data_IF_942140430561
#
_entry.id   IF_942140430561
#
_cell.length_a   1.000
_cell.length_b   1.000
_cell.length_c   1.000
_cell.angle_alpha   90.00
_cell.angle_beta   90.00
_cell.angle_gamma   90.00
#
_symmetry.space_group_name_H-M   'P 1'
#
loop_
_entity.id
_entity.type
_entity.pdbx_description
1 polymer ?
#
# COMPACT_ATOMS: atom_id res chain seq x y z
N UNK A 1 -14.63 -21.59 -0.89
CA UNK A 1 -13.66 -20.66 -0.83
C UNK A 1 -13.89 -19.63 -2.03
N UNK A 2 -14.31 -18.60 -1.22
CA UNK A 2 -14.89 -17.21 -1.72
C UNK A 2 -14.07 -16.37 -2.46
N UNK A 3 -13.80 -17.19 -3.40
CA UNK A 3 -13.00 -16.33 -4.66
C UNK A 3 -13.85 -14.11 -5.06
N UNK A 4 -12.91 -13.67 -4.29
CA UNK A 4 -13.09 -12.18 -4.53
C UNK A 4 -12.73 -11.60 -5.72
N UNK A 5 -14.07 -11.54 -6.67
CA UNK A 5 -13.25 -11.10 -8.04
C UNK A 5 -13.65 -9.75 -8.24
N UNK A 6 -11.83 -9.27 -8.19
CA UNK A 6 -11.46 -8.07 -8.63
C UNK A 6 -11.44 -7.70 -9.72
N UNK A 7 -11.58 -6.63 -10.60
CA UNK A 7 -11.62 -6.30 -12.43
C UNK A 7 -10.37 -5.76 -12.07
N UNK A 8 -9.68 -5.44 -11.26
CA UNK A 8 -8.22 -4.86 -11.43
C UNK A 8 -7.36 -6.50 -11.50
N UNK A 9 -6.66 -6.05 -12.00
CA UNK A 9 -5.50 -7.69 -12.09
C UNK A 9 -4.56 -7.53 -10.86
N UNK A 10 -5.04 -6.86 -9.91
CA UNK A 10 -4.37 -6.29 -8.60
C UNK A 10 -5.22 -6.86 -6.96
N UNK A 11 -4.80 -7.37 -6.35
CA UNK A 11 -5.38 -7.17 -5.05
C UNK A 11 -4.53 -6.17 -4.23
N UNK A 12 -5.47 -5.50 -2.90
CA UNK A 12 -4.97 -5.15 -2.52
C UNK A 12 -6.44 -5.28 -1.01
N UNK A 13 -5.18 -5.20 0.18
CA UNK A 13 -6.33 -5.90 1.69
C UNK A 13 -5.50 -4.40 2.57
N UNK A 14 -6.61 -4.07 3.17
CA UNK A 14 -5.46 -3.00 4.44
C UNK A 14 -6.16 -3.51 5.80
N UNK A 15 -5.68 -3.65 6.80
CA UNK A 15 -5.90 -3.90 8.03
C UNK A 15 -6.70 -2.64 8.62
N UNK A 16 -8.56 -2.79 9.45
CA UNK A 16 -8.69 -1.39 9.85
C UNK A 16 -8.26 -1.29 11.20
N UNK A 17 -9.25 -0.34 11.67
CA UNK A 17 -8.65 -0.18 13.54
C UNK A 17 -8.85 -0.81 14.26
N UNK A 18 -9.51 -2.42 13.96
CA UNK A 18 -9.50 -3.44 14.67
C UNK A 18 -8.45 -4.66 14.54
N UNK A 19 -7.79 -4.00 13.24
CA UNK A 19 -6.86 -5.23 13.11
C UNK A 19 -7.53 -5.98 11.80
N UNK A 20 -8.22 -6.34 11.58
CA UNK A 20 -9.05 -7.17 10.57
C UNK A 20 -9.09 -6.68 9.50
N UNK A 21 -8.48 -7.47 8.48
CA UNK A 21 -7.78 -7.29 6.62
C UNK A 21 -9.25 -6.94 5.79
N UNK A 22 -8.96 -5.67 5.75
CA UNK A 22 -9.86 -5.36 4.72
C UNK A 22 -9.65 -5.49 3.39
N UNK A 23 -10.43 -6.45 2.42
CA UNK A 23 -10.10 -5.86 0.69
C UNK A 23 -10.97 -5.28 0.26
N UNK A 24 -9.73 -4.00 -0.48
CA UNK A 24 -9.77 -3.07 -1.06
C UNK A 24 -10.19 -2.70 -2.54
N UNK A 25 -9.69 -4.12 -3.12
CA UNK A 25 -9.72 -4.42 -4.53
C UNK A 25 -10.67 -3.97 -5.44
N UNK A 26 -12.17 -3.67 -4.78
CA UNK A 26 -13.15 -3.31 -5.53
C UNK A 26 -13.30 -2.34 -5.96
N UNK A 27 -13.03 -1.20 -4.90
CA UNK A 27 -12.99 -0.44 -5.11
C UNK A 27 -11.42 0.85 -5.72
N UNK A 28 -10.36 0.27 -5.55
CA UNK A 28 -9.02 1.02 -5.20
C UNK A 28 -8.88 0.86 -6.64
N UNK A 29 -8.17 2.09 -8.22
CA UNK A 29 -8.29 1.99 -9.15
C UNK A 29 -6.92 2.20 -9.79
N UNK A 30 -6.15 2.76 -8.62
CA UNK A 30 -4.86 3.07 -8.45
C UNK A 30 -3.82 2.72 -7.56
N UNK A 31 -2.77 2.10 -7.58
CA UNK A 31 -1.92 2.10 -6.41
C UNK A 31 -0.54 2.93 -6.67
N UNK A 32 -0.54 3.76 -6.13
CA UNK A 32 0.95 3.98 -6.50
C UNK A 32 2.45 3.34 -6.70
N UNK A 33 3.82 4.00 -6.75
CA UNK A 33 4.63 3.32 -6.92
C UNK A 33 4.92 2.83 -5.32
N UNK A 34 4.87 1.26 -5.83
CA UNK A 34 5.39 0.73 -4.28
C UNK A 34 7.16 0.01 -5.11
N UNK A 35 7.92 0.48 -4.36
CA UNK A 35 9.02 0.21 -4.51
C UNK A 35 10.19 -0.19 -3.39
N UNK A 36 11.04 -0.95 -4.16
CA UNK A 36 12.58 -0.80 -2.79
C UNK A 36 13.75 0.08 -3.39
N UNK A 37 13.67 1.31 -2.41
CA UNK A 37 15.03 2.29 -2.96
C UNK A 37 15.72 1.76 -1.50
N UNK A 38 17.02 1.64 -1.79
CA UNK A 38 17.95 1.79 -0.69
C UNK A 38 18.52 2.91 -0.81
N UNK A 39 18.72 3.65 0.50
CA UNK A 39 19.45 5.17 0.69
C UNK A 39 21.03 4.63 0.53
N UNK A 40 21.56 4.87 -0.78
CA UNK A 40 23.42 4.79 -0.84
C UNK A 40 24.24 5.97 -0.14
N UNK A 41 25.14 5.74 0.52
CA UNK A 41 26.14 6.69 1.12
C UNK A 41 27.16 6.54 -0.19
N UNK A 42 27.61 7.92 -0.46
CA UNK A 42 28.60 7.76 -1.24
C UNK A 42 29.89 7.74 -0.13
N UNK A 43 30.85 6.82 -0.58
CA UNK A 43 32.21 6.12 -0.13
C UNK A 43 33.29 6.25 -0.91
N UNK A 44 33.54 7.11 -1.83
CA UNK A 44 34.13 7.45 -3.22
C UNK A 44 35.68 8.16 -2.47
N UNK A 45 36.55 7.14 -2.43
CA UNK A 45 37.70 7.69 -1.76
C UNK A 45 38.81 8.54 -2.64
N UNK A 46 39.51 9.38 -2.54
CA UNK A 46 40.53 10.29 -3.36
C UNK A 46 41.61 9.43 -4.33
N UNK A 47 41.50 8.17 -5.00
CA UNK A 47 42.23 7.26 -5.12
C UNK A 47 41.39 5.77 -6.44
N UNK A 48 39.84 6.15 -5.61
CA UNK A 48 38.88 5.35 -6.47
C UNK A 48 39.20 6.09 -8.03
N UNK A 49 39.38 4.83 -9.30
CA UNK A 49 38.73 4.77 -10.39
C UNK A 49 37.37 5.12 -10.76
N UNK A 50 36.59 4.91 -9.57
CA UNK A 50 35.22 4.93 -10.01
C UNK A 50 34.68 5.12 -8.60
N UNK A 51 32.93 5.35 -8.94
CA UNK A 51 32.50 5.81 -7.87
C UNK A 51 31.92 4.79 -7.00
N UNK A 52 31.99 5.13 -6.03
CA UNK A 52 31.57 3.85 -4.85
C UNK A 52 30.48 4.32 -3.59
N UNK A 53 29.38 3.29 -3.77
CA UNK A 53 28.26 3.51 -3.02
C UNK A 53 28.21 2.27 -2.24
N UNK A 54 27.64 2.41 -0.95
CA UNK A 54 28.13 1.75 0.59
C UNK A 54 26.18 1.55 0.91
N UNK A 55 25.78 0.53 0.31
CA UNK A 55 24.17 -0.01 0.54
C UNK A 55 23.25 1.10 2.25
N UNK A 56 22.76 1.97 2.46
CA UNK A 56 22.49 1.99 3.81
C UNK A 56 20.72 1.47 4.10
N UNK A 57 20.43 2.04 4.47
CA UNK A 57 18.88 1.33 4.85
C UNK A 57 18.41 1.34 4.15
N UNK A 58 17.16 0.67 3.92
CA UNK A 58 15.98 1.01 2.78
C UNK A 58 15.17 2.29 2.89
N UNK A 59 15.28 3.17 2.14
CA UNK A 59 14.44 4.33 1.93
C UNK A 59 12.64 4.06 2.44
N UNK A 60 12.17 4.55 3.44
CA UNK A 60 11.20 4.11 3.92
C UNK A 60 9.66 4.42 2.74
N UNK A 61 9.76 3.58 2.07
CA UNK A 61 8.68 3.96 1.09
C UNK A 61 7.02 4.50 1.86
N UNK A 62 7.00 5.37 0.25
CA UNK A 62 5.29 6.22 0.49
C UNK A 62 4.56 5.40 -0.70
N UNK A 63 3.34 5.18 -0.58
CA UNK A 63 2.43 4.82 -1.79
C UNK A 63 1.40 5.10 -1.30
N UNK A 64 0.34 4.99 -2.67
CA UNK A 64 -0.96 6.00 -2.19
C UNK A 64 -2.21 5.22 -2.93
N UNK A 65 -2.89 5.22 -2.41
CA UNK A 65 -4.39 4.25 -2.53
C UNK A 65 -5.46 4.90 -3.15
N UNK A 66 -5.74 5.31 -4.34
CA UNK A 66 -6.95 6.46 -5.10
C UNK A 66 -8.00 5.07 -5.37
N UNK A 67 -9.55 5.73 -5.40
CA UNK A 67 -10.27 4.99 -6.22
C UNK A 67 -11.68 5.52 -6.34
N UNK A 68 -12.91 4.44 -5.94
CA UNK A 68 -14.00 5.08 -5.11
C UNK A 68 -14.14 4.89 -4.37
N UNK A 69 -14.69 6.01 -3.47
CA UNK A 69 -15.41 6.09 -2.42
C UNK A 69 -16.88 5.25 -1.90
N UNK A 70 -17.20 4.51 -0.76
CA UNK A 70 -18.30 3.78 -0.75
C UNK A 70 -18.22 3.50 0.96
N UNK A 71 -19.19 4.19 1.71
CA UNK A 71 -19.27 4.03 3.35
C UNK A 71 -20.58 2.59 3.73
N UNK A 72 -20.14 2.07 2.89
CA UNK A 72 -20.95 0.76 3.10
C UNK A 72 -20.48 0.09 4.11
N UNK A 73 -21.23 -0.01 5.80
CA UNK A 73 -20.20 -0.52 7.14
C UNK A 73 -19.29 -1.89 6.88
N UNK A 74 -18.66 -1.77 7.44
CA UNK A 74 -17.11 -3.26 7.34
C UNK A 74 -17.14 -3.86 6.20
N UNK A 75 -17.27 -3.10 5.00
CA UNK A 75 -16.81 -3.41 3.48
C UNK A 75 -16.06 -2.24 2.70
N UNK A 76 -16.67 -1.20 2.58
CA UNK A 76 -16.16 0.26 2.23
C UNK A 76 -14.90 0.56 2.37
N UNK A 77 -14.07 1.37 1.76
CA UNK A 77 -13.22 2.04 1.95
C UNK A 77 -12.87 2.98 2.89
N UNK A 78 -14.10 3.45 3.66
CA UNK A 78 -14.46 4.73 4.29
C UNK A 78 -14.39 3.57 5.65
N UNK A 79 -15.16 2.89 6.23
CA UNK A 79 -14.84 1.56 7.16
C UNK A 79 -14.06 0.93 7.39
N UNK A 80 -12.89 0.93 6.45
CA UNK A 80 -11.53 0.50 6.69
C UNK A 80 -10.18 1.25 6.95
N UNK A 81 -10.39 3.11 6.18
CA UNK A 81 -9.11 3.90 5.97
C UNK A 81 -9.52 4.88 7.09
N UNK A 82 -11.00 5.12 7.63
CA UNK A 82 -11.21 6.47 8.22
C UNK A 82 -10.52 5.89 9.68
N UNK A 83 -10.31 4.97 10.26
CA UNK A 83 -10.58 4.78 11.36
C UNK A 83 -8.72 4.91 11.55
N UNK A 84 -7.74 4.62 10.78
CA UNK A 84 -6.35 4.50 10.38
C UNK A 84 -5.23 5.36 10.62
N UNK A 85 -6.06 6.66 10.22
CA UNK A 85 -4.93 7.41 9.95
C UNK A 85 -3.83 8.33 11.63
N UNK A 86 -2.64 7.89 10.97
CA UNK A 86 -1.72 8.23 12.13
C UNK A 86 -1.43 6.95 12.43
N UNK A 87 -2.19 6.09 12.17
CA UNK A 87 -1.76 4.36 12.60
C UNK A 87 -1.46 3.65 11.73
N UNK A 88 -0.06 2.94 12.44
CA UNK A 88 0.34 1.78 11.81
C UNK A 88 -0.66 0.63 11.18
N UNK A 89 -0.64 0.18 10.19
CA UNK A 89 -1.44 -0.98 10.08
C UNK A 89 -0.73 -2.31 8.88
N UNK A 90 -1.02 -2.96 8.94
CA UNK A 90 -1.10 -4.07 7.94
C UNK A 90 -1.32 -3.60 6.89
N UNK A 91 -0.65 -3.86 5.26
CA UNK A 91 -1.35 -4.15 4.24
C UNK A 91 -0.54 -5.11 3.30
N UNK A 92 -1.24 -5.34 2.06
CA UNK A 92 -1.39 -6.35 1.58
C UNK A 92 -1.24 -6.09 0.24
N UNK A 93 -0.43 -6.68 -0.43
CA UNK A 93 -0.80 -6.13 -2.26
C UNK A 93 -0.12 -7.15 -2.28
N UNK A 94 -0.83 -7.45 -4.13
CA UNK A 94 -0.31 -8.59 -5.41
C UNK A 94 -1.01 -8.63 -6.37
N UNK A 95 -0.62 -9.78 -7.04
CA UNK A 95 -1.86 -9.76 -8.21
C UNK A 95 -2.42 -10.10 -7.55
N UNK A 96 -3.97 -10.53 -8.44
CA UNK A 96 -5.63 -11.30 -8.91
C UNK A 96 -5.26 -12.36 -8.24
N UNK A 97 -5.97 -13.05 -7.51
CA UNK A 97 -5.93 -14.00 -7.06
C UNK A 97 -5.06 -14.65 -5.74
N UNK A 98 -5.22 -15.14 -4.51
CA UNK A 98 -5.30 -16.08 -3.28
C UNK A 98 -4.65 -17.40 -3.33
N UNK A 99 -3.83 -17.68 -4.93
CA UNK A 99 -3.78 -18.80 -5.36
C UNK A 99 -2.54 -19.34 -4.68
N UNK A 100 -2.12 -20.12 -4.11
CA UNK A 100 -0.86 -20.93 -3.58
C UNK A 100 0.01 -20.54 -4.96
N UNK A 101 0.82 -20.02 -4.34
CA UNK A 101 2.55 -19.55 -5.76
C UNK A 101 2.40 -18.31 -6.12
N UNK A 102 1.28 -17.32 -5.95
CA UNK A 102 0.92 -15.75 -6.18
C UNK A 102 1.97 -14.99 -4.92
N UNK A 103 2.86 -14.17 -5.69
CA UNK A 103 3.73 -12.86 -4.74
C UNK A 103 2.57 -12.26 -4.26
N UNK A 104 3.03 -12.10 -2.83
CA UNK A 104 2.18 -11.25 -2.10
C UNK A 104 3.24 -9.95 -1.09
N UNK A 105 3.35 -8.66 -1.62
CA UNK A 105 4.15 -7.52 -0.78
C UNK A 105 2.95 -7.44 0.92
N UNK A 106 3.67 -7.96 1.87
CA UNK A 106 2.84 -7.58 3.18
C UNK A 106 3.64 -7.09 3.71
N UNK A 107 3.28 -5.63 4.67
CA UNK A 107 4.68 -4.77 5.40
C UNK A 107 3.26 -3.79 6.47
N UNK A 108 4.41 -3.30 7.27
CA UNK A 108 3.43 -2.35 8.15
C UNK A 108 3.44 -0.81 7.42
N UNK A 109 2.39 -0.11 7.75
CA UNK A 109 2.37 1.39 7.10
C UNK A 109 1.49 1.65 7.62
N UNK A 110 1.81 3.49 7.86
CA UNK A 110 1.15 4.47 8.79
C UNK A 110 0.75 4.88 7.70
N UNK A 111 -0.45 5.12 7.92
CA UNK A 111 -1.93 5.68 6.89
C UNK A 111 -1.29 7.44 7.79
N UNK A 112 -0.36 8.48 6.42
CA UNK A 112 -0.42 9.77 7.05
C UNK A 112 -1.68 10.54 6.73
N UNK A 113 -2.92 9.82 5.38
CA UNK A 113 -3.94 11.13 5.01
C UNK A 113 -4.67 10.59 4.52
N UNK A 114 -5.92 10.43 5.31
CA UNK A 114 -7.25 10.16 3.96
C UNK A 114 -8.16 11.10 3.56
N UNK A 115 -8.33 10.99 2.22
CA UNK A 115 -8.93 12.32 1.64
C UNK A 115 -10.25 12.03 0.71
N UNK A 116 -11.49 12.32 0.73
CA UNK A 116 -12.33 12.04 0.19
C UNK A 116 -12.71 13.55 -0.77
N UNK A 117 -12.97 13.49 -1.85
CA UNK A 117 -12.97 14.23 -2.47
C UNK A 117 -14.20 13.75 -3.80
N UNK A 118 -14.68 15.04 -3.81
CA UNK A 118 -16.28 14.91 -4.53
C UNK A 118 -15.80 15.95 -5.91
N UNK A 119 -16.59 15.95 -7.00
CA UNK A 119 -17.29 17.14 -7.84
C UNK A 119 -18.60 17.31 -8.27
N UNK A 120 -19.34 18.29 -8.14
CA UNK A 120 -20.68 18.34 -8.60
C UNK A 120 -20.81 17.30 -10.00
N UNK A 121 -21.57 16.25 -9.85
CA UNK A 121 -21.70 15.55 -11.49
C UNK A 121 -20.95 14.29 -11.05
N UNK A 122 -19.85 14.30 -10.48
CA UNK A 122 -19.43 12.94 -10.67
C UNK A 122 -18.89 11.65 -9.45
N UNK A 123 -18.50 10.47 -9.33
CA UNK A 123 -18.89 9.55 -8.21
C UNK A 123 -17.35 10.28 -7.16
N UNK A 124 -17.55 10.37 -5.66
CA UNK A 124 -17.01 10.78 -4.79
C UNK A 124 -15.80 9.74 -5.12
N UNK A 125 -14.53 9.98 -5.27
CA UNK A 125 -13.16 9.58 -4.74
C UNK A 125 -12.41 9.30 -3.66
N UNK A 126 -12.22 8.75 -2.89
CA UNK A 126 -11.06 8.77 -1.97
C UNK A 126 -9.64 8.39 -2.28
N UNK A 127 -8.51 9.19 -1.25
CA UNK A 127 -7.28 9.01 -1.75
C UNK A 127 -6.46 9.12 -0.21
N UNK A 128 -5.69 7.40 -0.14
CA UNK A 128 -5.02 7.74 0.99
C UNK A 128 -3.95 7.32 1.07
N UNK A 129 -2.78 7.90 1.77
CA UNK A 129 -1.57 8.24 1.77
C UNK A 129 -0.80 7.38 3.03
N UNK A 130 0.31 6.18 2.61
CA UNK A 130 1.00 5.26 3.41
C UNK A 130 2.46 5.21 3.48
N UNK A 131 2.82 5.33 4.55
CA UNK A 131 4.43 5.59 4.86
C UNK A 131 5.05 4.13 5.38
N UNK A 132 5.53 3.59 5.06
CA UNK A 132 6.82 2.06 5.54
C UNK A 132 7.02 2.60 6.85
N UNK A 133 6.16 1.40 7.75
CA UNK A 133 6.89 2.24 9.41
C UNK A 133 7.79 0.43 9.66
N UNK A 134 7.98 -0.56 8.53
CA UNK A 134 8.14 -1.59 9.39
C UNK A 134 8.92 -2.37 7.78
N UNK A 135 9.68 -3.32 8.21
CA UNK A 135 9.90 -4.58 6.77
C UNK A 135 8.83 -4.72 5.91
N UNK A 136 9.21 -4.13 4.71
CA UNK A 136 7.58 -5.20 3.76
C UNK A 136 8.66 -6.62 3.41
N UNK A 137 7.97 -7.52 3.51
CA UNK A 137 8.13 -8.92 3.30
C UNK A 137 7.32 -9.08 1.81
N UNK A 138 8.42 -9.63 1.12
CA UNK A 138 7.69 -10.21 -0.31
C UNK A 138 7.31 -11.88 0.21
N UNK A 139 6.24 -12.26 0.05
CA UNK A 139 5.86 -13.71 0.69
C UNK A 139 5.21 -13.96 -1.03
N UNK A 140 4.43 -15.58 -0.29
CA UNK A 140 3.48 -15.91 -1.43
C UNK A 140 2.47 -16.28 -0.20
N UNK A 141 1.44 -15.98 -1.13
CA UNK A 141 -0.32 -16.32 -0.86
C UNK A 141 -0.36 -17.79 -0.13
#
# INVERSE_FOLDING_TARGET
MTGYASTGRSYVAVADADGVMRDLSAWVERVGPLGRELSGRDVTGVNDAAARTAAGPEAAQEFTLSGRWDDTPGIGPDAALSGIVGRSVRVDYGPVGSGAGQRRVSGSFVCLSYRISSRAGEPVRFEARFRQDGPAELGVW
#
